data_IF_112367968316
#
_entry.id   IF_112367968316
#
_cell.length_a   1.000
_cell.length_b   1.000
_cell.length_c   1.000
_cell.angle_alpha   90.00
_cell.angle_beta   90.00
_cell.angle_gamma   90.00
#
_symmetry.space_group_name_H-M   'P 1'
#
loop_
_entity.id
_entity.type
_entity.pdbx_description
1 polymer ?
#
# COMPACT_ATOMS: atom_id res chain seq x y z
N UNK A 1 17.75 -10.71 -30.18
CA UNK A 1 18.38 -12.35 -29.85
C UNK A 1 18.02 -13.03 -29.45
N UNK A 2 17.06 -14.08 -29.66
CA UNK A 2 16.10 -15.03 -28.88
C UNK A 2 16.28 -15.68 -27.34
N UNK A 3 16.13 -16.39 -26.43
CA UNK A 3 16.43 -16.83 -25.61
C UNK A 3 16.93 -17.88 -25.57
N UNK A 4 16.39 -18.89 -26.92
CA UNK A 4 16.85 -19.97 -27.32
C UNK A 4 18.11 -19.99 -27.81
N UNK A 5 18.84 -18.38 -28.68
CA UNK A 5 20.08 -18.51 -29.00
C UNK A 5 21.02 -18.24 -28.34
N UNK A 6 20.49 -17.73 -27.08
CA UNK A 6 21.06 -17.41 -25.65
C UNK A 6 21.47 -18.55 -24.89
N UNK A 7 20.46 -19.37 -24.81
CA UNK A 7 20.51 -20.83 -24.38
C UNK A 7 21.79 -21.53 -25.43
N UNK A 8 21.74 -21.71 -26.43
CA UNK A 8 22.62 -22.73 -27.10
C UNK A 8 24.07 -22.06 -26.76
N UNK A 9 24.24 -20.97 -27.26
CA UNK A 9 25.64 -20.17 -26.95
C UNK A 9 26.16 -20.26 -25.25
N UNK A 10 25.36 -20.19 -24.28
CA UNK A 10 25.52 -20.98 -22.75
C UNK A 10 26.12 -22.21 -23.04
N UNK A 11 25.16 -22.82 -23.53
CA UNK A 11 25.33 -24.62 -23.50
C UNK A 11 27.02 -24.82 -24.09
N UNK A 12 27.08 -23.90 -25.27
CA UNK A 12 28.39 -24.04 -25.78
C UNK A 12 29.86 -23.60 -25.15
N UNK A 13 29.72 -22.44 -24.71
CA UNK A 13 30.42 -22.16 -23.53
C UNK A 13 30.44 -23.14 -22.36
N UNK A 14 29.62 -23.15 -21.96
CA UNK A 14 29.57 -24.30 -20.99
C UNK A 14 30.22 -25.85 -21.07
N UNK A 15 30.06 -26.43 -22.39
CA UNK A 15 30.71 -27.73 -22.84
C UNK A 15 32.36 -27.13 -23.33
N UNK A 16 33.10 -26.13 -24.01
CA UNK A 16 33.88 -25.83 -23.83
C UNK A 16 35.11 -25.93 -23.05
N UNK A 17 36.00 -27.02 -23.54
CA UNK A 17 37.17 -26.95 -22.76
C UNK A 17 37.99 -25.82 -22.04
N UNK A 18 38.69 -25.95 -20.98
CA UNK A 18 39.19 -25.36 -20.29
C UNK A 18 40.84 -24.65 -21.15
N UNK A 19 40.84 -24.24 -22.16
CA UNK A 19 42.15 -23.03 -22.08
C UNK A 19 42.18 -22.48 -21.46
N UNK A 20 43.32 -22.19 -21.13
CA UNK A 20 43.32 -20.90 -19.86
C UNK A 20 43.03 -19.78 -20.08
N UNK A 21 42.27 -19.44 -19.12
CA UNK A 21 41.52 -17.97 -18.77
C UNK A 21 40.63 -17.02 -19.88
N UNK A 22 40.24 -17.89 -21.07
CA UNK A 22 39.62 -17.41 -22.22
C UNK A 22 37.67 -17.60 -21.72
N UNK A 23 37.88 -19.21 -21.21
CA UNK A 23 36.69 -19.76 -21.43
C UNK A 23 36.00 -19.11 -20.26
N UNK A 24 36.46 -19.10 -18.91
CA UNK A 24 35.72 -18.51 -18.03
C UNK A 24 34.94 -16.78 -17.94
N UNK A 25 35.60 -16.12 -18.76
CA UNK A 25 35.09 -14.73 -19.15
C UNK A 25 33.38 -14.98 -20.37
N UNK A 26 33.87 -15.70 -21.43
CA UNK A 26 33.08 -16.39 -22.11
C UNK A 26 31.52 -17.03 -21.50
N UNK A 27 31.84 -18.14 -20.66
CA UNK A 27 30.69 -18.47 -19.73
C UNK A 27 30.11 -17.78 -19.38
N UNK A 28 31.11 -16.59 -18.18
CA UNK A 28 30.10 -15.77 -17.63
C UNK A 28 29.77 -14.37 -18.36
N UNK A 29 29.97 -14.22 -19.78
CA UNK A 29 29.29 -13.39 -20.56
C UNK A 29 28.24 -13.92 -21.02
N UNK A 30 28.08 -15.31 -21.36
CA UNK A 30 26.79 -16.18 -21.87
C UNK A 30 25.73 -16.14 -20.72
N UNK A 31 26.36 -16.25 -19.42
CA UNK A 31 24.71 -16.38 -18.21
C UNK A 31 24.58 -15.25 -18.34
N UNK A 32 25.41 -14.11 -18.12
CA UNK A 32 24.82 -12.64 -18.26
C UNK A 32 23.64 -12.24 -19.17
N UNK A 33 23.98 -12.92 -20.27
CA UNK A 33 23.20 -12.23 -21.74
C UNK A 33 21.94 -13.86 -21.26
N UNK A 34 21.90 -14.39 -20.18
CA UNK A 34 20.30 -15.35 -20.45
C UNK A 34 19.71 -14.55 -19.22
N UNK A 35 20.73 -13.88 -18.28
CA UNK A 35 19.82 -13.18 -17.24
C UNK A 35 19.13 -12.26 -17.73
N UNK A 36 20.11 -11.31 -18.38
CA UNK A 36 19.28 -10.01 -18.93
C UNK A 36 18.12 -9.83 -19.87
N UNK A 37 18.48 -11.71 -20.71
CA UNK A 37 16.91 -11.77 -20.92
C UNK A 37 16.17 -12.21 -20.52
N UNK A 38 16.08 -11.91 -18.92
CA UNK A 38 15.27 -12.58 -17.89
C UNK A 38 15.35 -14.28 -17.72
N UNK A 39 15.73 -15.13 -18.02
CA UNK A 39 15.52 -16.34 -17.92
C UNK A 39 15.68 -16.82 -16.84
N UNK A 40 14.89 -17.75 -15.84
CA UNK A 40 14.87 -17.92 -14.60
C UNK A 40 16.19 -18.72 -14.11
N UNK A 41 16.71 -18.33 -12.66
CA UNK A 41 18.06 -19.37 -12.46
C UNK A 41 17.48 -20.90 -12.34
N UNK A 42 16.12 -21.33 -12.61
CA UNK A 42 15.64 -22.44 -12.31
C UNK A 42 16.65 -23.09 -13.98
N UNK A 43 15.74 -22.41 -14.85
CA UNK A 43 16.17 -22.61 -16.17
C UNK A 43 17.30 -22.26 -16.85
N UNK A 44 18.34 -22.24 -15.92
CA UNK A 44 19.84 -22.21 -16.31
C UNK A 44 20.21 -22.97 -15.27
N UNK A 45 20.06 -23.44 -14.30
CA UNK A 45 20.49 -24.67 -13.78
C UNK A 45 20.34 -25.86 -14.42
N UNK A 46 19.02 -26.11 -15.14
CA UNK A 46 18.68 -27.03 -15.75
C UNK A 46 19.52 -27.36 -16.83
N UNK A 47 19.90 -25.93 -17.63
CA UNK A 47 20.87 -26.54 -18.81
C UNK A 47 22.64 -26.71 -18.19
N UNK A 48 23.06 -26.54 -17.08
CA UNK A 48 24.13 -26.79 -16.42
C UNK A 48 23.97 -28.20 -15.98
N UNK A 49 22.99 -28.96 -15.40
CA UNK A 49 22.47 -30.49 -15.25
C UNK A 49 22.49 -31.13 -16.34
N UNK A 50 21.61 -30.88 -17.13
CA UNK A 50 21.02 -31.91 -18.23
C UNK A 50 21.99 -31.43 -19.29
N UNK A 51 22.89 -30.69 -19.55
CA UNK A 51 24.00 -29.97 -21.01
C UNK A 51 22.85 -30.26 -21.64
N UNK A 52 21.41 -29.88 -21.96
CA UNK A 52 20.73 -29.55 -23.18
C UNK A 52 20.08 -27.92 -22.80
N UNK A 53 19.75 -27.64 -23.77
CA UNK A 53 18.63 -26.98 -24.06
C UNK A 53 17.20 -27.24 -23.68
N UNK A 54 16.89 -27.02 -22.68
CA UNK A 54 15.15 -27.17 -22.61
C UNK A 54 14.34 -26.52 -23.56
N UNK A 55 12.93 -27.54 -24.01
CA UNK A 55 12.07 -26.78 -25.38
C UNK A 55 11.24 -26.19 -24.64
N UNK A 56 11.22 -26.73 -23.34
CA UNK A 56 10.27 -25.73 -22.65
C UNK A 56 10.76 -24.73 -21.55
N UNK A 57 10.00 -23.56 -20.95
CA UNK A 57 10.44 -22.94 -19.80
C UNK A 57 9.66 -22.57 -19.05
N UNK A 58 9.78 -22.78 -17.65
CA UNK A 58 8.82 -22.46 -17.01
C UNK A 58 9.07 -21.28 -16.26
N UNK A 59 8.32 -20.32 -16.77
CA UNK A 59 8.07 -19.38 -16.02
C UNK A 59 7.38 -18.64 -14.55
N UNK A 60 8.40 -18.91 -13.26
CA UNK A 60 7.60 -18.72 -12.35
C UNK A 60 7.06 -16.89 -12.04
N UNK A 61 5.98 -17.14 -11.24
CA UNK A 61 5.29 -16.34 -10.47
C UNK A 61 6.38 -14.98 -9.66
N UNK A 62 6.86 -13.75 -10.37
CA UNK A 62 7.65 -13.46 -8.98
C UNK A 62 7.37 -12.63 -7.92
N UNK A 63 5.78 -13.16 -7.31
CA UNK A 63 5.50 -13.03 -5.92
C UNK A 63 4.64 -13.72 -6.03
N UNK A 64 4.39 -13.48 -4.72
CA UNK A 64 2.80 -14.41 -4.19
C UNK A 64 1.42 -13.49 -4.47
N UNK A 65 0.75 -13.98 -4.84
CA UNK A 65 -0.78 -12.94 -4.88
C UNK A 65 -2.00 -12.59 -5.65
N UNK A 66 -2.99 -12.65 -6.02
CA UNK A 66 -4.06 -13.06 -6.76
C UNK A 66 -4.26 -12.59 -8.59
N UNK A 67 -3.92 -13.56 -9.40
CA UNK A 67 -4.30 -13.07 -10.59
C UNK A 67 -5.60 -12.39 -10.90
N UNK A 68 -4.90 -11.36 -11.09
CA UNK A 68 -6.43 -10.75 -11.52
C UNK A 68 -6.60 -9.99 -12.74
N UNK A 69 -6.03 -10.57 -14.00
CA UNK A 69 -5.71 -10.42 -15.59
C UNK A 69 -5.13 -11.74 -16.06
N UNK A 70 -5.60 -12.45 -16.63
CA UNK A 70 -4.82 -12.78 -17.73
C UNK A 70 -4.71 -13.12 -19.13
N UNK A 71 -3.99 -12.58 -19.87
CA UNK A 71 -4.48 -12.51 -21.57
C UNK A 71 -3.60 -13.53 -22.01
N UNK A 72 -2.70 -14.27 -21.21
CA UNK A 72 -2.24 -15.64 -22.11
C UNK A 72 -3.26 -16.52 -22.33
N UNK A 73 -3.22 -17.10 -23.42
CA UNK A 73 -3.90 -18.35 -23.97
C UNK A 73 -2.98 -19.76 -24.56
N UNK A 74 -3.63 -20.45 -24.39
CA UNK A 74 -2.95 -21.82 -25.00
C UNK A 74 -2.44 -21.30 -26.52
N UNK A 75 -1.18 -21.83 -26.93
CA UNK A 75 -0.61 -21.45 -28.13
C UNK A 75 -0.37 -20.24 -28.93
N UNK A 76 -0.68 -19.20 -27.80
CA UNK A 76 -0.40 -17.34 -28.47
C UNK A 76 1.30 -17.27 -28.37
N UNK A 77 1.72 -16.29 -29.06
CA UNK A 77 2.63 -15.88 -29.18
C UNK A 77 3.30 -14.94 -28.89
N UNK A 78 3.66 -14.91 -27.71
CA UNK A 78 4.39 -13.67 -27.20
C UNK A 78 5.36 -13.11 -27.14
N UNK A 79 5.60 -12.01 -26.98
CA UNK A 79 6.72 -10.89 -27.50
C UNK A 79 7.04 -10.24 -26.12
N UNK A 80 8.56 -9.59 -26.61
CA UNK A 80 8.82 -8.87 -25.36
C UNK A 80 7.96 -7.96 -25.34
N UNK A 81 7.57 -7.34 -23.60
CA UNK A 81 6.69 -6.22 -23.16
C UNK A 81 5.50 -6.93 -23.40
N UNK A 82 4.91 -7.77 -23.56
CA UNK A 82 3.29 -8.42 -23.31
C UNK A 82 2.78 -8.58 -21.95
N UNK A 83 2.19 -8.12 -21.42
CA UNK A 83 1.29 -8.65 -20.41
C UNK A 83 1.15 -9.78 -20.31
N UNK A 84 1.37 -10.80 -19.76
CA UNK A 84 0.78 -12.20 -19.70
C UNK A 84 -0.69 -12.28 -18.73
N UNK A 85 0.07 -11.87 -17.05
CA UNK A 85 -0.61 -12.35 -16.29
C UNK A 85 -0.37 -10.83 -15.58
N UNK A 86 -1.39 -10.50 -14.72
CA UNK A 86 -1.33 -8.94 -13.88
C UNK A 86 -1.41 -10.00 -12.33
N UNK A 87 -0.94 -10.08 -11.32
CA UNK A 87 -0.22 -10.81 -10.09
C UNK A 87 -0.70 -9.12 -9.12
N UNK A 88 -1.34 -9.29 -8.25
CA UNK A 88 -1.59 -8.11 -7.33
C UNK A 88 -1.70 -9.06 -5.43
N UNK A 89 -0.64 -8.12 -5.02
CA UNK A 89 -0.93 -8.29 -3.53
C UNK A 89 -1.44 -7.70 -2.37
N UNK A 90 -2.87 -8.51 -2.09
CA UNK A 90 -3.64 -7.76 -1.26
C UNK A 90 -3.32 -7.32 0.11
N UNK A 91 -2.00 -8.17 0.49
CA UNK A 91 -1.91 -8.03 2.35
C UNK A 91 -2.26 -6.61 2.81
N UNK A 92 -1.77 -6.03 1.78
CA UNK A 92 -2.11 -4.52 2.13
C UNK A 92 -2.65 -3.63 1.38
N UNK A 93 -3.49 -3.00 2.03
CA UNK A 93 -4.77 -1.83 0.94
C UNK A 93 -4.16 -0.65 1.27
N UNK A 94 -4.21 0.24 0.73
CA UNK A 94 -4.23 1.90 0.36
C UNK A 94 -5.36 2.44 0.50
N UNK A 95 -6.20 3.18 1.59
CA UNK A 95 -6.92 4.18 1.41
C UNK A 95 -6.35 5.45 0.77
N UNK A 96 -6.93 5.70 0.26
CA UNK A 96 -6.51 7.79 -0.38
C UNK A 96 -7.69 8.41 0.37
N UNK A 97 -6.88 9.51 1.33
CA UNK A 97 -7.82 10.42 1.49
C UNK A 97 -7.79 11.83 0.75
N UNK A 98 -8.59 12.49 0.80
CA UNK A 98 -8.28 14.09 0.67
C UNK A 98 -8.67 14.63 1.71
N UNK A 99 -7.83 15.36 2.18
CA UNK A 99 -7.86 16.25 3.42
C UNK A 99 -7.92 18.03 2.90
N UNK A 100 -9.07 18.71 3.60
CA UNK A 100 -9.00 20.00 3.39
C UNK A 100 -7.77 20.93 3.77
N UNK A 101 -7.28 21.78 3.23
CA UNK A 101 -5.80 22.60 3.45
C UNK A 101 -5.85 23.18 5.06
N UNK A 102 -6.88 23.48 5.63
CA UNK A 102 -7.46 23.72 6.70
C UNK A 102 -6.90 23.10 8.21
N UNK A 103 -7.07 21.95 7.26
CA UNK A 103 -7.24 20.88 8.71
C UNK A 103 -5.91 19.76 8.50
N UNK A 104 -5.14 20.59 7.40
CA UNK A 104 -3.51 19.83 7.31
C UNK A 104 -2.56 19.82 8.20
N UNK A 105 -2.58 20.48 9.04
CA UNK A 105 -1.43 21.13 9.91
C UNK A 105 -1.97 20.05 11.02
N UNK A 106 -3.33 19.43 11.13
CA UNK A 106 -3.68 18.14 12.52
C UNK A 106 -2.86 16.95 11.93
N UNK A 107 -2.47 16.96 10.65
CA UNK A 107 -2.09 15.18 9.93
C UNK A 107 -0.65 15.23 10.25
N UNK A 108 -0.52 14.30 10.90
CA UNK A 108 0.93 13.89 10.97
C UNK A 108 1.48 12.39 10.45
N UNK A 109 2.48 12.39 9.78
CA UNK A 109 3.10 10.53 9.27
C UNK A 109 2.63 9.82 11.17
N UNK A 110 2.41 8.82 11.03
CA UNK A 110 1.93 7.59 11.91
C UNK A 110 1.08 7.52 12.44
N UNK A 111 -0.01 8.64 12.67
CA UNK A 111 -1.02 8.74 12.87
C UNK A 111 -2.12 7.89 12.87
N UNK A 112 -2.88 7.08 13.79
CA UNK A 112 -4.01 6.06 13.69
C UNK A 112 -5.19 6.53 12.73
N UNK A 113 -5.57 6.12 12.24
CA UNK A 113 -6.97 6.28 11.68
C UNK A 113 -7.24 5.04 11.49
N UNK A 114 -8.79 5.46 12.04
CA UNK A 114 -10.09 4.29 12.10
C UNK A 114 -10.62 4.39 10.65
N UNK A 115 -10.87 3.24 9.82
CA UNK A 115 -11.53 3.00 7.90
C UNK A 115 -12.86 2.36 8.96
N UNK A 116 -13.74 2.98 8.28
CA UNK A 116 -15.14 2.30 8.18
C UNK A 116 -15.79 1.98 6.87
N UNK A 117 -15.98 1.05 6.31
CA UNK A 117 -16.61 0.41 5.12
C UNK A 117 -18.03 0.55 5.05
N UNK A 118 -18.89 0.70 4.18
CA UNK A 118 -20.09 0.95 3.98
C UNK A 118 -20.69 -0.84 4.23
N UNK A 119 -19.62 -1.33 3.49
CA UNK A 119 -19.85 -3.05 3.10
C UNK A 119 -19.38 -3.95 4.76
N UNK A 120 -19.34 -3.23 5.20
CA UNK A 120 -18.71 -4.02 6.82
C UNK A 120 -19.25 -3.12 7.82
N UNK A 121 -19.80 -2.28 7.84
CA UNK A 121 -20.59 -1.56 8.99
C UNK A 121 -20.43 -1.41 10.49
N UNK A 122 -20.12 -2.92 11.16
CA UNK A 122 -19.77 -3.18 12.28
C UNK A 122 -18.13 -3.77 12.44
N UNK A 123 -17.82 -3.69 11.56
CA UNK A 123 -16.21 -4.00 11.78
C UNK A 123 -15.67 -2.82 10.93
N UNK A 124 -14.84 -2.05 12.22
CA UNK A 124 -14.01 -0.85 12.03
C UNK A 124 -12.68 -1.63 11.18
N UNK A 125 -11.70 -0.96 10.56
CA UNK A 125 -10.22 -1.40 10.71
C UNK A 125 -9.32 -0.37 10.50
N UNK A 126 -8.28 -0.38 11.19
CA UNK A 126 -6.93 0.45 12.37
C UNK A 126 -6.27 0.44 10.78
N UNK A 127 -5.82 1.60 10.38
CA UNK A 127 -4.75 1.64 9.37
C UNK A 127 -3.55 3.12 9.92
N UNK A 128 -2.30 3.60 9.30
CA UNK A 128 -1.93 4.47 10.03
C UNK A 128 -1.46 5.16 8.51
N UNK A 129 -1.21 6.59 8.84
CA UNK A 129 -1.02 7.41 8.00
C UNK A 129 0.34 7.01 7.77
N UNK A 130 0.60 7.10 6.31
CA UNK A 130 2.31 6.41 6.03
C UNK A 130 2.81 7.46 4.79
N UNK A 131 1.57 8.17 3.80
CA UNK A 131 2.27 9.37 3.07
C UNK A 131 1.37 10.54 2.97
N UNK A 132 1.80 11.76 3.37
CA UNK A 132 1.04 12.66 2.97
C UNK A 132 1.75 13.63 1.66
N UNK A 133 0.77 13.65 0.28
CA UNK A 133 1.32 14.49 -0.50
C UNK A 133 1.51 16.02 -0.82
N UNK A 134 2.88 16.19 -1.26
CA UNK A 134 3.18 17.81 -1.09
C UNK A 134 2.18 18.13 -2.09
N UNK A 135 1.18 17.60 -2.74
CA UNK A 135 0.40 18.85 -3.73
C UNK A 135 -1.11 18.84 -3.68
N UNK A 136 -1.29 19.92 -3.41
CA UNK A 136 -2.65 20.45 -3.28
C UNK A 136 -3.25 20.19 -4.66
N UNK A 137 -5.01 19.84 -4.42
CA UNK A 137 -5.10 20.07 -6.03
C UNK A 137 -5.98 21.42 -5.88
N UNK A 138 -5.83 22.09 -7.14
CA UNK A 138 -6.47 23.10 -7.05
C UNK A 138 -8.11 23.83 -6.67
N UNK A 139 -8.84 22.83 -7.54
CA UNK A 139 -10.38 22.55 -7.54
C UNK A 139 -10.87 22.57 -6.51
N UNK A 140 -9.95 21.47 -5.01
CA UNK A 140 -10.77 21.18 -3.93
C UNK A 140 -9.87 22.02 -3.19
N UNK A 141 -8.83 22.32 -3.44
CA UNK A 141 -8.42 23.18 -2.18
C UNK A 141 -7.78 21.49 -0.69
N UNK A 142 -7.67 20.14 -1.58
CA UNK A 142 -6.89 19.50 -0.57
C UNK A 142 -5.97 18.59 -1.37
N UNK A 143 -5.48 18.36 -0.16
CA UNK A 143 -4.16 17.39 0.13
C UNK A 143 -4.76 15.58 0.19
N UNK A 144 -4.14 15.37 -0.79
CA UNK A 144 -4.10 13.65 -0.49
C UNK A 144 -3.22 13.34 0.61
N UNK A 145 -3.96 12.02 1.19
CA UNK A 145 -3.06 10.90 2.09
C UNK A 145 -3.05 9.91 1.92
N UNK A 146 -2.06 8.87 2.13
CA UNK A 146 -2.35 7.66 2.08
C UNK A 146 -2.64 7.06 3.52
N UNK A 147 -3.09 6.02 3.57
CA UNK A 147 -3.31 5.22 4.83
C UNK A 147 -2.89 3.78 4.31
N UNK A 148 -2.56 3.09 5.50
CA UNK A 148 -2.05 1.65 4.91
C UNK A 148 -3.22 0.64 5.89
N UNK A 149 -3.46 -0.01 5.30
CA UNK A 149 -4.48 -1.10 6.50
C UNK A 149 -3.92 -2.43 6.16
N UNK A 150 -3.55 -3.12 7.10
CA UNK A 150 -3.69 -4.49 6.86
C UNK A 150 -5.03 -5.54 6.52
N UNK A 151 -4.72 -6.35 5.59
CA UNK A 151 -5.45 -6.98 5.32
C UNK A 151 -5.51 -8.55 4.94
N UNK A 152 -5.23 -9.08 6.39
CA UNK A 152 -4.83 -10.57 6.11
C UNK A 152 -6.22 -11.51 5.55
N UNK A 153 -7.42 -10.98 5.54
CA UNK A 153 -8.23 -11.76 5.67
C UNK A 153 -9.02 -12.22 4.21
N UNK A 154 -8.30 -10.71 3.52
CA UNK A 154 -8.72 -10.78 2.06
C UNK A 154 -10.18 -10.20 1.62
N UNK A 155 -10.77 -9.36 2.71
CA UNK A 155 -11.89 -8.23 2.83
C UNK A 155 -12.18 -7.19 2.49
N UNK A 156 -10.37 -6.31 2.21
CA UNK A 156 -10.75 -5.01 1.83
C UNK A 156 -10.37 -5.11 0.07
N UNK A 157 -10.95 -4.63 -0.29
CA UNK A 157 -11.11 -4.63 -1.83
C UNK A 157 -10.58 -3.34 -2.88
N UNK A 158 -9.94 -3.25 -3.62
CA UNK A 158 -9.77 -1.53 -4.58
C UNK A 158 -10.84 -1.20 -5.05
N UNK A 159 -11.30 -0.20 -4.69
CA UNK A 159 -12.27 0.93 -5.25
C UNK A 159 -13.53 0.93 -3.89
N UNK A 160 -13.47 0.22 -3.40
CA UNK A 160 -14.36 0.37 -2.07
C UNK A 160 -14.18 1.92 -1.37
N UNK A 161 -15.43 2.08 -1.60
CA UNK A 161 -15.86 3.66 -0.58
C UNK A 161 -15.27 3.26 1.11
N UNK A 162 -14.92 4.02 1.88
CA UNK A 162 -14.42 4.01 3.15
C UNK A 162 -15.14 5.61 3.94
N UNK A 163 -15.33 5.86 4.91
CA UNK A 163 -15.36 6.97 6.19
C UNK A 163 -14.09 6.69 6.70
N UNK A 164 -13.21 7.84 7.16
CA UNK A 164 -12.54 8.11 8.03
C UNK A 164 -11.90 8.66 9.03
N UNK A 165 -12.03 8.57 9.98
CA UNK A 165 -11.68 8.97 11.25
C UNK A 165 -10.26 8.71 11.53
N UNK A 166 -9.23 10.29 11.76
CA UNK A 166 -7.85 10.61 11.73
C UNK A 166 -7.62 11.05 13.36
N UNK A 167 -7.41 10.36 14.41
CA UNK A 167 -7.15 11.16 15.39
C UNK A 167 -6.04 12.32 15.94
N UNK A 168 -6.97 13.62 15.56
CA UNK A 168 -5.33 14.64 15.58
C UNK A 168 -5.95 15.26 17.17
N UNK A 169 -6.29 14.68 18.06
CA UNK A 169 -6.06 15.30 19.47
C UNK A 169 -4.82 15.02 20.12
N UNK A 170 -3.86 15.81 20.76
CA UNK A 170 -3.49 15.21 22.46
C UNK A 170 -4.07 14.70 22.92
N UNK A 171 -3.68 12.99 23.68
CA UNK A 171 -4.12 12.47 24.65
C UNK A 171 -4.43 12.71 26.00
N UNK A 172 -4.32 14.48 25.82
CA UNK A 172 -4.75 15.21 27.00
C UNK A 172 -5.83 15.09 27.28
N UNK A 173 -6.72 14.65 28.51
CA UNK A 173 -7.71 15.03 28.67
C UNK A 173 -8.51 15.71 29.25
N UNK A 174 -9.18 16.18 28.64
CA UNK A 174 -10.41 17.57 28.64
C UNK A 174 -11.56 17.66 29.47
N UNK A 175 -11.77 18.52 30.16
CA UNK A 175 -12.75 18.43 30.87
C UNK A 175 -14.01 18.86 29.87
N UNK A 176 -15.35 18.41 29.20
CA UNK A 176 -15.89 18.84 28.40
C UNK A 176 -17.31 18.41 28.86
N UNK A 177 -18.53 19.72 28.73
CA UNK A 177 -19.70 19.75 29.14
C UNK A 177 -20.52 19.61 27.75
N UNK A 178 -21.18 19.03 27.49
CA UNK A 178 -22.57 19.13 26.84
C UNK A 178 -22.93 20.68 26.33
N UNK A 179 -23.19 21.22 24.64
CA UNK A 179 -23.34 22.13 24.35
C UNK A 179 -24.27 23.13 24.71
N UNK A 180 -25.26 22.22 25.39
CA UNK A 180 -26.68 22.65 26.51
C UNK A 180 -26.59 23.01 27.33
N UNK A 181 -25.65 22.91 28.00
CA UNK A 181 -25.14 22.78 29.48
C UNK A 181 -24.67 23.96 30.05
N UNK A 182 -24.12 25.16 28.82
CA UNK A 182 -23.64 26.44 28.87
C UNK A 182 -24.48 26.97 28.45
N UNK A 183 -24.69 28.16 29.12
CA UNK A 183 -25.39 29.68 29.05
C UNK A 183 -24.72 30.53 28.70
N UNK A 184 -24.90 30.95 27.40
CA UNK A 184 -24.12 32.31 26.83
C UNK A 184 -25.29 33.30 26.78
N UNK A 185 -24.86 34.17 27.90
CA UNK A 185 -25.60 35.97 27.97
C UNK A 185 -24.81 36.89 27.10
N UNK A 186 -23.98 36.01 26.18
CA UNK A 186 -23.24 37.68 25.25
C UNK A 186 -22.15 38.32 26.28
N UNK A 187 -21.98 38.53 27.79
CA UNK A 187 -20.72 39.10 28.30
C UNK A 187 -20.07 37.53 29.02
N UNK A 188 -20.98 36.80 29.60
CA UNK A 188 -19.98 35.37 30.04
C UNK A 188 -20.47 34.09 29.57
N UNK A 189 -19.98 33.21 29.47
CA UNK A 189 -20.46 32.24 29.66
C UNK A 189 -20.29 31.05 30.81
N UNK A 190 -20.94 30.79 31.41
CA UNK A 190 -21.54 29.69 32.50
C UNK A 190 -22.33 28.44 32.17
N UNK A 191 -21.63 27.86 33.61
CA UNK A 191 -22.23 26.17 33.86
C UNK A 191 -23.24 26.11 35.27
N UNK A 192 -24.07 25.41 35.47
CA UNK A 192 -24.89 25.08 36.58
C UNK A 192 -24.09 24.03 37.35
N UNK A 193 -23.64 24.19 38.16
CA UNK A 193 -23.42 23.03 38.99
C UNK A 193 -24.15 22.57 40.13
N UNK A 194 -24.39 21.05 39.46
CA UNK A 194 -25.53 20.82 41.09
C UNK A 194 -24.79 20.41 42.27
N UNK A 195 -25.38 21.07 43.34
CA UNK A 195 -25.01 21.10 44.63
C UNK A 195 -25.23 19.52 45.68
N UNK A 196 -26.65 19.49 44.43
CA UNK A 196 -27.36 18.02 45.22
C UNK A 196 -28.44 18.97 46.14
N UNK A 197 -29.80 18.61 46.43
CA UNK A 197 -30.57 19.09 46.92
C UNK A 197 -31.61 20.20 46.42
N UNK A 198 -31.21 19.62 44.66
CA UNK A 198 -31.58 21.34 44.03
C UNK A 198 -31.13 22.87 43.95
N UNK A 199 -29.92 22.66 44.77
CA UNK A 199 -29.31 23.78 44.47
C UNK A 199 -28.47 23.43 42.95
N UNK A 200 -28.02 24.76 42.62
CA UNK A 200 -27.29 24.97 41.59
C UNK A 200 -26.38 26.63 41.99
N UNK A 201 -24.99 25.82 41.55
CA UNK A 201 -23.97 27.06 42.13
C UNK A 201 -23.69 27.70 40.55
N UNK A 202 -23.84 28.87 39.76
CA UNK A 202 -22.88 29.45 38.44
C UNK A 202 -21.84 29.52 38.83
N UNK A 203 -20.89 29.02 37.67
CA UNK A 203 -19.77 29.06 37.39
C UNK A 203 -19.28 29.94 36.27
N UNK A 204 -18.16 30.47 36.02
CA UNK A 204 -17.90 31.09 34.96
C UNK A 204 -17.12 30.14 34.32
N UNK A 205 -17.46 29.99 33.14
CA UNK A 205 -16.04 29.17 31.82
C UNK A 205 -15.85 29.94 30.95
N UNK A 206 -14.52 29.06 30.35
CA UNK A 206 -14.40 29.44 29.40
C UNK A 206 -14.29 28.52 28.06
N UNK A 207 -14.99 28.20 27.31
CA UNK A 207 -15.06 27.80 26.75
C UNK A 207 -13.84 27.31 25.41
N UNK A 208 -13.17 26.17 25.02
CA UNK A 208 -12.52 26.07 24.44
C UNK A 208 -12.83 25.46 22.68
N UNK A 209 -12.77 24.41 22.36
CA UNK A 209 -13.02 23.33 21.06
C UNK A 209 -14.40 23.19 20.90
N UNK A 210 -14.66 23.08 20.61
CA UNK A 210 -16.33 22.68 20.25
C UNK A 210 -15.99 21.25 19.49
N UNK A 211 -16.71 20.00 19.95
CA UNK A 211 -16.26 18.93 19.46
C UNK A 211 -17.89 18.59 19.15
N UNK A 212 -17.93 18.01 17.60
CA UNK A 212 -18.52 17.59 16.66
C UNK A 212 -19.49 16.63 17.21
#
# INVERSE_FOLDING_TARGET
>A
PNLSSAAAEYLSALNARPEAGISGQALKGARRRLENLGAPDGFIADIERTREVPVYLNWPAPQDGEVVERTAVNGMRAAPGDVLFRIVDHDVVWVMVDVAERDLALIELGQTATVRLRAYPNRPFTGKVTVIYPHLKPETRTARIRIELPNPDDVLRPDMYADVEIATGTETPVVTVSSSAVIDSGERQLVLLDKGEGRFEPRAVKIGRRGG
#
